data_IF_729627152935
#
_entry.id   IF_729627152935
#
_cell.length_a   1.000
_cell.length_b   1.000
_cell.length_c   1.000
_cell.angle_alpha   90.00
_cell.angle_beta   90.00
_cell.angle_gamma   90.00
#
_symmetry.space_group_name_H-M   'P 1'
#
loop_
_entity.id
_entity.type
_entity.pdbx_description
1 polymer ?
#
# COMPACT_ATOMS: atom_id res chain seq x y z
N UNK A 1 4.04 -18.01 9.13
CA UNK A 1 2.28 -17.50 9.33
C UNK A 1 1.30 -17.54 8.06
N UNK A 2 0.49 -17.82 7.88
CA UNK A 2 -0.48 -17.46 6.75
C UNK A 2 -2.01 -17.12 7.05
N UNK A 3 -1.61 -15.81 6.91
CA UNK A 3 -2.62 -14.54 6.61
C UNK A 3 -3.82 -15.52 5.60
N UNK A 4 -4.41 -15.29 6.75
CA UNK A 4 -5.93 -15.78 6.08
C UNK A 4 -6.81 -14.70 5.78
N UNK A 5 -7.25 -13.77 5.09
CA UNK A 5 -7.66 -13.09 4.73
C UNK A 5 -8.80 -13.12 3.85
N UNK A 6 -9.89 -12.92 4.86
CA UNK A 6 -11.17 -12.77 3.81
C UNK A 6 -11.20 -12.05 2.61
N UNK A 7 -12.42 -12.47 1.63
CA UNK A 7 -12.01 -11.58 0.35
C UNK A 7 -13.04 -10.23 1.00
N UNK A 8 -13.72 -9.52 2.10
CA UNK A 8 -14.30 -9.03 2.28
C UNK A 8 -13.03 -7.52 2.81
N UNK A 9 -11.89 -8.10 4.04
CA UNK A 9 -11.04 -8.08 4.29
C UNK A 9 -9.55 -7.38 3.51
N UNK A 10 -10.03 -8.43 2.43
CA UNK A 10 -8.84 -8.24 0.96
C UNK A 10 -9.05 -6.44 0.92
N UNK A 11 -10.69 -6.47 -0.24
CA UNK A 11 -10.96 -5.13 0.05
C UNK A 11 -11.36 -3.86 0.47
N UNK A 12 -11.19 -4.07 1.57
CA UNK A 12 -10.88 -3.26 2.87
C UNK A 12 -9.64 -2.74 2.83
N UNK A 13 -8.85 -3.81 2.44
CA UNK A 13 -7.17 -3.80 2.99
C UNK A 13 -6.73 -2.71 1.43
N UNK A 14 -7.17 -3.23 0.21
CA UNK A 14 -7.01 -2.85 -1.09
C UNK A 14 -7.58 -1.24 -1.43
N UNK A 15 -8.71 -0.91 -0.16
CA UNK A 15 -9.25 0.55 -0.20
C UNK A 15 -7.87 1.47 0.53
N UNK A 16 -7.55 0.63 1.79
CA UNK A 16 -6.58 1.39 2.33
C UNK A 16 -5.33 1.90 1.80
N UNK A 17 -4.71 0.85 1.03
CA UNK A 17 -3.51 0.73 0.58
C UNK A 17 -3.27 1.66 -1.06
N UNK A 18 -4.48 1.76 -1.40
CA UNK A 18 -5.18 2.47 -2.48
C UNK A 18 -5.24 4.44 -2.14
N UNK A 19 -5.83 4.17 -0.70
CA UNK A 19 -5.68 5.64 -0.32
C UNK A 19 -4.44 6.09 0.07
N UNK A 20 -3.71 5.07 0.94
CA UNK A 20 -2.33 5.53 1.68
C UNK A 20 -1.17 5.85 0.22
N UNK A 21 -0.99 4.94 -0.77
CA UNK A 21 0.00 5.39 -1.70
C UNK A 21 -0.57 6.96 -2.49
N UNK A 22 -2.32 7.30 -2.54
CA UNK A 22 -2.39 8.40 -3.01
C UNK A 22 -2.10 9.55 -2.06
N UNK A 23 -2.27 9.32 -0.93
CA UNK A 23 -1.36 10.78 0.32
C UNK A 23 -0.20 10.64 0.06
N UNK A 24 0.66 9.68 0.33
CA UNK A 24 1.99 9.43 0.43
C UNK A 24 2.43 10.16 -1.12
N UNK A 25 1.98 9.95 -2.28
CA UNK A 25 2.43 10.68 -3.22
C UNK A 25 2.49 11.98 -3.55
N UNK A 26 1.39 12.35 -2.48
CA UNK A 26 0.80 13.98 -2.49
C UNK A 26 1.90 14.54 -1.53
N UNK A 27 2.09 13.75 -0.60
CA UNK A 27 3.32 14.54 0.17
C UNK A 27 4.32 13.93 0.28
N UNK A 28 4.77 13.47 -0.96
CA UNK A 28 6.25 13.34 -1.99
C UNK A 28 6.28 14.59 -2.46
N UNK A 29 5.38 15.06 -3.53
CA UNK A 29 5.56 16.48 -4.27
C UNK A 29 5.43 17.27 -3.17
N UNK A 30 4.97 17.74 -2.04
CA UNK A 30 4.83 18.99 -1.29
C UNK A 30 6.20 19.07 -0.37
N UNK A 31 6.85 17.63 0.09
CA UNK A 31 8.56 17.90 0.58
C UNK A 31 9.35 18.42 0.37
N UNK A 32 10.09 19.35 0.62
CA UNK A 32 11.60 19.21 0.44
C UNK A 32 12.65 18.78 0.65
N UNK A 33 12.56 18.23 1.87
CA UNK A 33 13.75 17.32 2.58
C UNK A 33 13.89 16.15 1.98
N UNK A 34 14.88 16.02 1.34
CA UNK A 34 15.02 14.91 0.68
C UNK A 34 15.05 13.38 1.13
N UNK A 35 15.64 13.28 2.47
CA UNK A 35 15.78 12.28 3.48
C UNK A 35 14.19 11.80 3.48
N UNK A 36 13.36 12.15 3.69
CA UNK A 36 11.64 12.66 4.36
C UNK A 36 11.24 11.75 2.92
N UNK A 37 11.35 12.45 1.77
CA UNK A 37 10.72 11.95 0.05
C UNK A 37 11.28 10.65 0.12
N UNK A 38 12.77 10.23 0.51
CA UNK A 38 12.84 9.10 0.24
C UNK A 38 12.49 7.89 0.97
N UNK A 39 12.08 8.20 1.95
CA UNK A 39 11.34 7.43 3.43
C UNK A 39 9.91 7.30 2.57
N UNK A 40 9.25 7.99 2.55
CA UNK A 40 7.81 8.49 1.50
C UNK A 40 8.06 7.54 0.24
N UNK A 41 8.82 7.82 -0.67
CA UNK A 41 9.16 6.51 -1.32
C UNK A 41 8.91 4.89 -1.65
N UNK A 42 9.85 4.68 -0.13
CA UNK A 42 9.89 3.22 -0.04
C UNK A 42 8.47 3.11 0.74
N UNK A 43 8.09 3.83 1.60
CA UNK A 43 6.40 3.32 1.73
C UNK A 43 5.40 3.30 0.47
N UNK A 44 5.87 4.09 0.08
CA UNK A 44 4.77 3.83 -1.15
C UNK A 44 4.71 2.44 -2.37
N UNK A 45 6.11 2.60 -1.84
CA UNK A 45 7.02 1.12 -2.82
C UNK A 45 6.75 -0.24 -1.67
N UNK A 46 6.49 -0.14 -0.68
CA UNK A 46 6.13 -0.98 0.60
C UNK A 46 4.35 -1.47 0.12
N UNK A 47 3.80 -0.37 -0.28
CA UNK A 47 2.01 -0.58 -0.25
C UNK A 47 1.45 -0.87 -1.77
N UNK A 48 2.47 -0.58 -2.96
CA UNK A 48 2.45 -0.99 -3.60
C UNK A 48 2.74 -2.89 -4.32
N UNK A 49 3.50 -3.05 -3.20
CA UNK A 49 4.34 -4.60 -3.56
C UNK A 49 3.03 -4.96 -2.68
N UNK A 50 2.53 -4.71 -1.77
CA UNK A 50 1.16 -4.92 -0.89
C UNK A 50 -0.23 -5.33 -1.80
N UNK A 51 -0.30 -4.64 -2.28
CA UNK A 51 -1.22 -4.26 -2.64
C UNK A 51 -1.11 -5.42 -4.34
N UNK A 52 0.34 -5.96 -4.98
CA UNK A 52 0.05 -6.63 -6.07
C UNK A 52 0.04 -7.97 -5.40
N UNK A 53 0.37 -8.31 -4.09
CA UNK A 53 0.51 -9.87 -2.96
C UNK A 53 -1.29 -10.12 -2.91
N UNK A 54 -2.01 -8.84 -2.34
CA UNK A 54 -2.94 -9.08 -2.27
C UNK A 54 -4.11 -9.29 -4.02
N UNK A 55 -3.51 -8.82 -5.14
CA UNK A 55 -4.16 -9.03 -6.48
C UNK A 55 -3.93 -10.30 -6.81
N UNK A 56 -2.44 -10.88 -6.58
CA UNK A 56 -1.90 -12.01 -7.19
C UNK A 56 -2.35 -13.35 -6.15
N UNK A 57 -2.49 -13.17 -4.77
CA UNK A 57 -3.67 -13.98 -3.99
C UNK A 57 -4.99 -14.85 -4.88
N UNK A 58 -5.49 -15.74 -4.85
CA UNK A 58 -6.37 -16.42 -5.01
C UNK A 58 -7.08 -16.50 -3.19
N UNK A 59 -7.97 -15.32 -3.17
CA UNK A 59 -9.05 -15.45 -1.74
C UNK A 59 -9.45 -16.57 -2.02
N UNK A 60 -8.79 -17.18 -0.57
CA UNK A 60 -9.45 -18.60 -0.02
C UNK A 60 -11.36 -18.25 0.16
N UNK A 61 -11.92 -18.97 -0.66
CA UNK A 61 -12.86 -18.90 -0.61
C UNK A 61 -14.26 -20.03 0.59
#
# INVERSE_FOLDING_TARGET
MTLNISEREAEILRTLLNRFVEETRSEIHHTDAVAYKDGLKTEEQAAKELLAKLTAQPIST
#
